data_IF_150402545821
#
_entry.id   IF_150402545821
#
_cell.length_a   1.000
_cell.length_b   1.000
_cell.length_c   1.000
_cell.angle_alpha   90.00
_cell.angle_beta   90.00
_cell.angle_gamma   90.00
#
_symmetry.space_group_name_H-M   'P 1'
#
loop_
_entity.id
_entity.type
_entity.pdbx_description
1 polymer ?
#
# COMPACT_ATOMS: atom_id res chain seq x y z
N UNK A 1 -21.71 -67.60 -66.80
CA UNK A 1 -20.92 -68.15 -67.49
C UNK A 1 -20.09 -66.66 -67.45
N UNK A 2 -18.91 -66.58 -66.98
CA UNK A 2 -17.79 -66.09 -66.92
C UNK A 2 -17.57 -64.94 -67.40
N UNK A 3 -17.38 -64.11 -66.79
CA UNK A 3 -16.69 -62.59 -67.14
C UNK A 3 -15.50 -62.68 -66.78
N UNK A 4 -14.00 -63.33 -67.65
CA UNK A 4 -12.45 -63.19 -66.81
C UNK A 4 -12.64 -61.73 -67.63
N UNK A 5 -12.67 -60.61 -66.72
CA UNK A 5 -11.70 -59.20 -67.10
C UNK A 5 -10.93 -59.14 -67.94
N UNK A 6 -10.16 -58.78 -68.56
CA UNK A 6 -8.54 -59.12 -69.23
C UNK A 6 -7.58 -58.79 -68.45
N UNK A 7 -6.81 -59.74 -68.02
CA UNK A 7 -5.42 -58.90 -67.59
C UNK A 7 -4.87 -58.20 -68.33
N UNK A 8 -4.78 -57.11 -68.01
CA UNK A 8 -3.58 -56.41 -68.46
C UNK A 8 -2.04 -56.50 -68.92
N UNK A 9 -1.26 -56.89 -69.71
CA UNK A 9 0.01 -56.94 -69.81
C UNK A 9 0.99 -56.30 -68.90
N UNK A 10 2.34 -56.67 -68.98
CA UNK A 10 3.02 -55.84 -68.27
C UNK A 10 3.23 -54.22 -67.87
N UNK A 11 3.07 -53.47 -69.10
CA UNK A 11 2.34 -52.20 -68.94
C UNK A 11 1.68 -51.56 -68.05
N UNK A 12 0.62 -52.29 -67.39
CA UNK A 12 -0.14 -51.74 -66.04
C UNK A 12 0.97 -51.95 -64.88
N UNK A 13 1.26 -52.74 -64.57
CA UNK A 13 2.50 -52.94 -63.82
C UNK A 13 3.54 -51.73 -63.26
N UNK A 14 3.97 -51.44 -64.57
CA UNK A 14 4.76 -50.20 -64.62
C UNK A 14 3.91 -48.67 -64.31
N UNK A 15 2.88 -48.94 -64.88
CA UNK A 15 1.89 -47.89 -64.90
C UNK A 15 1.60 -47.58 -63.19
N UNK A 16 1.33 -48.75 -61.99
CA UNK A 16 1.00 -48.39 -60.85
C UNK A 16 2.37 -48.56 -60.70
N UNK A 17 3.62 -49.26 -60.78
CA UNK A 17 4.57 -48.98 -60.02
C UNK A 17 5.06 -47.10 -59.94
N UNK A 18 5.25 -46.58 -61.27
CA UNK A 18 4.83 -45.30 -61.57
C UNK A 18 4.28 -44.46 -60.75
N UNK A 19 2.96 -44.54 -60.53
CA UNK A 19 1.47 -43.80 -59.80
C UNK A 19 2.34 -44.13 -58.61
N UNK A 20 2.52 -44.88 -57.52
CA UNK A 20 2.71 -45.42 -56.34
C UNK A 20 4.24 -44.32 -56.30
N UNK A 21 5.11 -44.81 -56.62
CA UNK A 21 6.15 -43.66 -56.66
C UNK A 21 6.18 -42.17 -56.74
N UNK A 22 5.13 -41.54 -57.72
CA UNK A 22 4.76 -40.31 -57.54
C UNK A 22 4.32 -40.24 -56.52
N UNK A 23 3.00 -40.67 -56.04
CA UNK A 23 2.19 -40.45 -54.58
C UNK A 23 3.23 -40.40 -53.65
N UNK A 24 4.07 -41.33 -53.60
CA UNK A 24 5.41 -41.29 -52.15
C UNK A 24 5.97 -40.22 -52.32
N UNK A 25 6.67 -39.68 -53.41
CA UNK A 25 6.99 -38.57 -53.80
C UNK A 25 6.20 -37.60 -53.41
N UNK A 26 4.94 -37.23 -53.54
CA UNK A 26 4.27 -36.20 -53.47
C UNK A 26 4.08 -36.21 -51.89
N UNK A 27 3.43 -37.33 -51.11
CA UNK A 27 3.70 -37.35 -49.83
C UNK A 27 4.75 -37.21 -48.82
N UNK A 28 6.17 -37.52 -49.36
CA UNK A 28 7.18 -36.76 -48.82
C UNK A 28 7.58 -35.88 -48.99
N UNK A 29 7.12 -34.90 -50.07
CA UNK A 29 8.07 -33.78 -50.47
C UNK A 29 6.48 -32.88 -49.67
N UNK A 30 5.45 -33.56 -49.49
CA UNK A 30 4.44 -32.78 -48.72
C UNK A 30 4.29 -32.91 -46.81
N UNK A 31 5.27 -33.93 -46.60
CA UNK A 31 5.62 -33.93 -45.44
C UNK A 31 7.34 -32.75 -45.26
N UNK A 32 8.38 -33.01 -46.01
CA UNK A 32 9.46 -31.94 -45.87
C UNK A 32 8.63 -30.58 -45.96
N UNK A 33 7.73 -30.25 -46.86
CA UNK A 33 6.70 -28.96 -46.75
C UNK A 33 6.37 -28.77 -45.20
N UNK A 34 5.64 -29.72 -44.54
CA UNK A 34 5.10 -29.29 -43.66
C UNK A 34 6.48 -29.01 -42.39
N UNK A 35 7.56 -30.30 -42.63
CA UNK A 35 8.70 -29.82 -41.44
C UNK A 35 9.44 -28.33 -41.78
N UNK A 36 9.56 -28.09 -42.86
CA UNK A 36 10.01 -26.67 -43.07
C UNK A 36 9.50 -25.80 -42.45
N UNK A 37 8.10 -25.80 -42.70
CA UNK A 37 7.23 -24.62 -42.55
C UNK A 37 7.01 -24.21 -40.82
N UNK A 38 6.64 -25.84 -40.11
CA UNK A 38 7.27 -26.03 -38.72
C UNK A 38 8.69 -25.35 -38.47
N UNK A 39 9.78 -25.87 -38.81
CA UNK A 39 10.94 -25.18 -38.64
C UNK A 39 10.98 -23.99 -38.81
N UNK A 40 10.44 -23.33 -39.63
CA UNK A 40 10.40 -21.63 -39.90
C UNK A 40 9.59 -20.92 -39.11
N UNK A 41 8.38 -21.37 -38.76
CA UNK A 41 7.51 -21.00 -37.37
C UNK A 41 8.11 -20.40 -36.10
N UNK A 42 8.82 -21.92 -35.98
CA UNK A 42 9.23 -22.10 -34.87
C UNK A 42 10.61 -20.76 -34.24
N UNK A 43 11.31 -20.75 -35.55
CA UNK A 43 12.57 -20.14 -35.68
C UNK A 43 12.01 -18.47 -35.69
N UNK A 44 10.38 -18.11 -36.22
CA UNK A 44 10.17 -16.58 -35.85
C UNK A 44 9.77 -16.50 -34.84
N UNK A 45 9.14 -17.12 -33.95
CA UNK A 45 8.53 -17.39 -33.03
C UNK A 45 9.62 -17.17 -31.82
N UNK A 46 10.89 -17.80 -31.94
CA UNK A 46 12.30 -17.79 -30.73
C UNK A 46 12.79 -16.33 -31.40
N UNK A 47 12.82 -15.70 -32.54
CA UNK A 47 13.61 -14.73 -32.91
C UNK A 47 12.79 -13.27 -32.28
N UNK A 48 11.41 -13.53 -32.62
CA UNK A 48 10.57 -12.23 -32.29
C UNK A 48 10.13 -12.35 -30.93
N UNK A 49 9.88 -13.76 -30.23
CA UNK A 49 9.77 -13.84 -28.80
C UNK A 49 11.45 -13.17 -27.62
N UNK A 50 12.20 -14.05 -28.84
CA UNK A 50 13.06 -13.82 -27.69
C UNK A 50 13.68 -12.21 -27.71
N UNK A 51 13.65 -11.00 -28.80
CA UNK A 51 13.49 -9.64 -28.70
C UNK A 51 12.73 -9.18 -27.84
N UNK A 52 11.21 -9.71 -28.13
CA UNK A 52 10.36 -9.25 -27.10
C UNK A 52 10.33 -9.68 -25.45
N UNK A 53 11.11 -10.67 -24.72
CA UNK A 53 11.72 -10.81 -23.73
C UNK A 53 12.81 -9.94 -23.34
N UNK A 54 13.74 -9.63 -24.46
CA UNK A 54 15.22 -8.72 -23.95
C UNK A 54 14.75 -7.21 -23.99
N UNK A 55 13.77 -6.91 -25.14
CA UNK A 55 12.63 -5.77 -24.56
C UNK A 55 12.35 -5.32 -23.40
N UNK A 56 11.40 -6.63 -22.88
CA UNK A 56 10.77 -6.71 -21.37
C UNK A 56 11.49 -6.40 -20.63
N UNK A 57 12.77 -7.51 -20.58
CA UNK A 57 13.37 -7.36 -19.39
C UNK A 57 14.79 -5.83 -19.40
N UNK A 58 14.65 -5.24 -20.70
CA UNK A 58 15.55 -4.08 -20.84
C UNK A 58 14.46 -2.77 -19.88
N UNK A 59 12.98 -2.96 -20.23
CA UNK A 59 12.05 -2.32 -20.01
C UNK A 59 11.60 -1.86 -18.38
N UNK A 60 11.79 -3.50 -17.99
CA UNK A 60 11.46 -3.14 -16.71
C UNK A 60 12.98 -2.94 -15.78
N UNK A 61 14.17 -3.08 -16.13
CA UNK A 61 15.48 -2.91 -15.59
C UNK A 61 15.45 -1.17 -15.49
N UNK A 62 14.96 -0.22 -16.43
CA UNK A 62 14.49 1.20 -17.19
C UNK A 62 13.59 1.41 -15.88
N UNK A 63 12.79 1.37 -15.88
CA UNK A 63 11.43 1.64 -15.13
C UNK A 63 11.64 1.60 -13.77
N UNK A 64 12.44 0.70 -12.91
CA UNK A 64 13.02 -0.03 -12.11
C UNK A 64 13.93 1.13 -11.03
N UNK A 65 15.01 1.61 -12.13
CA UNK A 65 15.75 2.79 -12.11
C UNK A 65 15.20 3.83 -11.88
N UNK A 66 13.76 4.17 -12.86
CA UNK A 66 13.35 5.57 -12.84
C UNK A 66 12.55 5.36 -11.91
N UNK A 67 12.09 4.58 -11.22
CA UNK A 67 11.15 4.28 -9.85
C UNK A 67 12.10 4.27 -8.34
N UNK A 68 13.79 4.45 -8.39
CA UNK A 68 14.57 4.86 -7.62
C UNK A 68 14.96 6.20 -7.16
N UNK A 69 15.08 6.57 -5.77
CA UNK A 69 15.71 7.81 -5.81
C UNK A 69 17.40 7.80 -6.13
N UNK A 70 17.65 8.89 -6.52
CA UNK A 70 18.94 8.96 -6.97
C UNK A 70 19.56 10.86 -6.76
N UNK A 71 18.64 11.67 -5.74
CA UNK A 71 19.45 12.07 -4.76
C UNK A 71 20.50 12.44 -4.18
N UNK A 72 20.71 13.25 -3.50
CA UNK A 72 22.05 13.85 -2.86
C UNK A 72 21.57 14.26 -1.36
N UNK A 73 20.02 14.19 -1.42
CA UNK A 73 20.02 15.04 -0.06
C UNK A 73 19.88 13.25 1.32
N UNK A 74 20.42 13.66 2.16
CA UNK A 74 21.03 12.41 3.08
C UNK A 74 19.68 12.35 4.41
N UNK A 75 19.92 13.75 4.87
CA UNK A 75 18.93 14.02 5.92
C UNK A 75 18.15 15.19 5.89
N UNK A 76 16.83 15.78 6.22
CA UNK A 76 15.53 16.67 5.92
C UNK A 76 15.22 16.81 7.52
N UNK A 77 15.46 17.80 8.13
CA UNK A 77 14.76 17.94 9.28
C UNK A 77 13.17 18.96 9.05
N UNK A 78 13.21 19.46 8.09
CA UNK A 78 11.40 20.55 7.95
C UNK A 78 10.93 19.55 7.16
N UNK A 79 9.26 19.83 7.10
CA UNK A 79 8.23 18.95 7.13
C UNK A 79 8.55 18.85 5.40
N UNK A 80 8.27 18.23 4.76
CA UNK A 80 8.19 18.07 3.79
C UNK A 80 7.12 18.46 2.62
N UNK A 81 7.39 19.24 1.70
CA UNK A 81 6.35 20.18 0.89
C UNK A 81 5.24 19.34 0.21
N UNK A 82 4.62 18.58 0.82
CA UNK A 82 3.67 17.32 0.20
C UNK A 82 3.16 17.28 1.60
N UNK A 83 1.51 16.58 1.19
CA UNK A 83 0.47 15.80 2.09
C UNK A 83 0.81 14.79 2.84
N UNK A 84 0.94 14.63 4.07
CA UNK A 84 0.57 13.28 4.76
C UNK A 84 0.48 12.03 3.70
N UNK A 85 -0.96 11.90 3.00
CA UNK A 85 -1.18 11.51 2.11
C UNK A 85 -0.23 10.84 1.14
N UNK A 86 0.09 12.18 0.09
CA UNK A 86 1.14 12.58 -1.01
C UNK A 86 2.05 11.56 -0.71
N UNK A 87 2.87 11.93 0.85
CA UNK A 87 4.10 11.88 1.36
C UNK A 87 4.22 10.02 1.41
N UNK A 88 2.79 9.22 1.97
CA UNK A 88 2.71 7.89 2.24
C UNK A 88 2.54 7.46 0.71
N UNK A 89 1.88 8.11 -0.26
CA UNK A 89 2.37 7.12 -1.85
C UNK A 89 3.28 7.13 -2.57
N UNK A 90 4.23 8.67 -2.50
CA UNK A 90 5.56 8.34 -2.79
C UNK A 90 6.92 7.67 -2.33
N UNK A 91 6.67 7.20 -0.72
CA UNK A 91 7.30 6.04 -0.25
C UNK A 91 7.08 5.05 -0.79
N UNK A 92 5.76 4.61 -1.11
CA UNK A 92 5.87 3.20 -1.73
C UNK A 92 5.96 3.13 -3.26
N UNK A 93 5.69 4.15 -4.38
CA UNK A 93 6.18 3.83 -5.32
C UNK A 93 7.95 3.77 -5.42
N UNK A 94 8.99 4.07 -3.67
CA UNK A 94 10.20 4.57 -3.91
C UNK A 94 10.80 2.91 -3.04
N UNK A 95 9.94 2.58 -2.20
CA UNK A 95 9.88 1.38 -1.68
C UNK A 95 9.68 0.19 -1.88
N UNK A 96 8.58 0.05 -3.02
CA UNK A 96 8.05 -1.45 -3.72
C UNK A 96 6.82 -2.34 -2.83
N UNK A 97 6.39 -0.76 -1.78
CA UNK A 97 5.23 -1.68 -0.76
C UNK A 97 4.33 -1.34 -0.77
N UNK A 98 3.45 -2.67 -1.53
CA UNK A 98 2.30 -3.47 -1.98
C UNK A 98 1.50 -3.44 -0.33
N UNK A 99 0.53 -2.40 -0.43
CA UNK A 99 -0.93 -2.94 0.12
C UNK A 99 -1.49 -2.58 1.45
N UNK A 100 -0.41 -1.26 2.06
CA UNK A 100 -0.81 -0.72 3.99
C UNK A 100 -0.99 0.78 2.64
N UNK A 101 -1.00 1.30 2.02
CA UNK A 101 -0.66 2.55 1.56
C UNK A 101 -1.90 3.33 2.07
N UNK A 102 -3.42 2.94 1.61
CA UNK A 102 -4.63 3.80 1.87
C UNK A 102 -4.63 3.60 3.24
N UNK A 103 -4.42 2.81 4.31
CA UNK A 103 -4.39 2.66 5.38
C UNK A 103 -3.16 3.95 6.32
N UNK A 104 -1.89 3.97 6.06
CA UNK A 104 -1.02 4.40 6.08
C UNK A 104 -1.64 6.16 5.68
N UNK A 105 -1.99 6.81 4.33
CA UNK A 105 -2.43 7.75 3.87
C UNK A 105 -3.64 8.24 5.11
N UNK A 106 -4.73 7.28 5.14
CA UNK A 106 -5.72 7.64 6.10
C UNK A 106 -5.50 8.27 7.45
N UNK A 107 -4.36 7.07 8.37
CA UNK A 107 -3.83 7.31 9.57
C UNK A 107 -3.10 8.90 9.65
N UNK A 108 -2.50 8.96 8.81
CA UNK A 108 -1.05 10.16 8.47
C UNK A 108 -2.43 11.33 8.78
N UNK A 109 -3.46 11.35 7.40
CA UNK A 109 -4.45 12.58 7.59
C UNK A 109 -5.09 12.92 8.33
N UNK A 110 -5.53 11.63 9.40
CA UNK A 110 -6.39 11.77 10.40
C UNK A 110 -5.24 12.73 11.81
N UNK A 111 -3.80 12.47 11.85
CA UNK A 111 -3.05 13.06 12.96
C UNK A 111 -2.72 14.09 12.42
N UNK A 112 -2.63 13.97 11.16
CA UNK A 112 -2.63 16.03 10.73
C UNK A 112 -3.92 17.15 11.00
N UNK A 113 -5.14 16.44 10.70
CA UNK A 113 -6.19 16.72 11.43
C UNK A 113 -5.98 17.27 13.10
N UNK A 114 -5.79 16.29 13.55
CA UNK A 114 -5.33 16.54 15.29
C UNK A 114 -4.44 17.74 15.36
N UNK A 115 -3.06 17.86 14.10
CA UNK A 115 -2.56 18.85 15.01
C UNK A 115 -2.74 20.28 14.62
N UNK A 116 -3.47 20.05 13.27
CA UNK A 116 -4.46 21.63 12.70
C UNK A 116 -5.80 21.88 13.39
N UNK A 117 -5.85 20.93 14.83
CA UNK A 117 -6.82 21.25 15.69
C UNK A 117 -8.53 21.17 15.16
N UNK A 118 -8.43 20.34 13.69
CA UNK A 118 -9.72 19.77 13.22
C UNK A 118 -10.21 18.67 14.36
N UNK A 119 -9.77 18.16 14.57
CA UNK A 119 -9.79 16.65 15.55
C UNK A 119 -8.83 16.34 16.93
N UNK A 120 -9.59 15.94 17.83
CA UNK A 120 -9.15 15.98 18.76
C UNK A 120 -8.86 13.82 19.49
N UNK A 121 -8.09 12.97 19.30
CA UNK A 121 -8.35 12.12 19.74
C UNK A 121 -7.61 11.77 21.27
N UNK A 122 -8.54 10.74 21.86
CA UNK A 122 -8.31 10.60 23.56
C UNK A 122 -8.58 9.00 23.18
N UNK A 123 -7.95 8.38 24.40
CA UNK A 123 -7.56 6.75 24.62
C UNK A 123 -8.69 6.25 25.12
N UNK A 124 -9.20 5.20 24.91
CA UNK A 124 -10.15 4.34 25.51
C UNK A 124 -11.96 4.97 24.12
N UNK A 125 -12.86 3.90 24.97
CA UNK A 125 -13.69 4.18 24.24
C UNK A 125 -14.81 5.31 24.84
N UNK A 126 -15.67 5.60 23.95
CA UNK A 126 -16.21 7.25 24.38
C UNK A 126 -17.21 7.23 25.44
N UNK A 127 -17.73 6.05 25.67
CA UNK A 127 -18.54 5.60 27.09
C UNK A 127 -17.85 6.34 28.36
N UNK A 128 -16.42 6.42 28.05
CA UNK A 128 -15.70 6.29 29.39
C UNK A 128 -15.83 7.82 29.59
N UNK A 129 -16.25 8.62 28.65
CA UNK A 129 -15.82 10.58 28.72
C UNK A 129 -17.54 10.90 28.82
N UNK A 130 -18.60 10.12 29.25
CA UNK A 130 -19.98 10.55 29.20
C UNK A 130 -19.97 11.80 30.07
N UNK A 131 -20.61 13.02 29.62
CA UNK A 131 -20.87 13.96 30.29
C UNK A 131 -19.83 15.05 30.48
N UNK A 132 -17.92 14.67 29.90
CA UNK A 132 -17.38 15.50 29.68
C UNK A 132 -17.21 16.54 28.21
N UNK A 133 -17.34 17.73 28.09
CA UNK A 133 -16.99 18.61 26.91
C UNK A 133 -15.19 17.70 26.49
N UNK A 134 -15.17 17.02 25.76
CA UNK A 134 -14.24 16.55 25.50
C UNK A 134 -13.78 17.56 24.43
N UNK A 135 -14.30 18.33 23.90
CA UNK A 135 -13.95 19.89 22.67
C UNK A 135 -12.94 20.77 23.51
N UNK A 136 -13.28 20.74 24.29
CA UNK A 136 -12.71 22.06 25.88
C UNK A 136 -11.69 21.11 27.12
N UNK A 137 -11.58 19.65 26.76
CA UNK A 137 -10.98 18.75 27.78
C UNK A 137 -9.28 18.87 27.70
N UNK A 138 -8.88 19.53 29.31
CA UNK A 138 -7.32 18.95 29.25
C UNK A 138 -7.05 17.62 28.52
N UNK A 139 -5.50 17.37 28.30
CA UNK A 139 -5.16 15.76 27.76
C UNK A 139 -5.06 15.32 29.16
N UNK A 140 -4.41 16.07 30.01
CA UNK A 140 -3.76 16.16 31.47
C UNK A 140 -4.59 15.74 32.11
N UNK A 141 -5.31 16.60 32.43
CA UNK A 141 -7.14 16.28 33.36
C UNK A 141 -7.82 14.38 33.19
N UNK A 142 -7.63 14.33 31.90
CA UNK A 142 -8.60 13.14 31.22
C UNK A 142 -6.89 12.13 31.81
N UNK A 143 -5.66 11.99 31.82
CA UNK A 143 -4.67 11.54 31.88
C UNK A 143 -5.00 10.85 33.46
N UNK A 144 -5.52 12.00 34.27
CA UNK A 144 -5.55 11.96 35.23
C UNK A 144 -6.56 11.30 36.23
N UNK A 145 -8.00 11.29 35.71
CA UNK A 145 -8.68 10.61 35.52
C UNK A 145 -8.40 9.21 35.24
N UNK A 146 -7.85 8.88 33.81
CA UNK A 146 -8.04 7.81 33.86
C UNK A 146 -6.92 6.65 34.54
N UNK A 147 -5.91 7.33 35.23
CA UNK A 147 -5.09 6.84 35.84
C UNK A 147 -5.57 6.75 37.43
N UNK A 148 -6.53 7.33 37.98
CA UNK A 148 -7.33 7.21 39.34
C UNK A 148 -8.03 5.58 39.02
N UNK A 149 -8.25 5.15 38.17
CA UNK A 149 -9.07 3.88 38.24
C UNK A 149 -8.13 2.40 37.20
N UNK A 150 -7.88 1.58 38.04
CA UNK A 150 -7.41 0.62 36.98
C UNK A 150 -8.19 0.50 35.50
N UNK A 151 -9.69 0.00 35.88
CA UNK A 151 -10.51 -0.43 35.12
C UNK A 151 -10.36 0.60 33.92
N UNK A 152 -10.50 2.17 33.60
CA UNK A 152 -10.41 2.82 33.01
C UNK A 152 -9.21 2.73 32.47
N UNK A 153 -8.11 2.82 32.87
CA UNK A 153 -6.43 2.08 32.55
C UNK A 153 -6.71 1.09 31.55
N UNK A 154 -7.34 0.30 31.71
CA UNK A 154 -7.20 -1.09 30.69
C UNK A 154 -8.50 -0.71 29.48
N UNK A 155 -9.39 0.29 30.06
CA UNK A 155 -10.28 0.54 28.85
C UNK A 155 -9.82 1.08 27.64
N UNK A 156 -8.66 2.26 27.97
CA UNK A 156 -7.60 3.11 27.66
C UNK A 156 -6.93 2.22 26.40
N UNK A 157 -6.73 1.35 26.84
CA UNK A 157 -5.53 0.49 25.43
C UNK A 157 -6.78 -0.46 24.42
N UNK A 158 -8.19 -0.17 24.63
CA UNK A 158 -8.82 -1.14 23.80
C UNK A 158 -9.49 -0.63 22.65
N UNK A 159 -9.45 0.84 22.36
CA UNK A 159 -9.68 1.37 21.13
C UNK A 159 -9.54 3.01 21.63
N UNK A 160 -10.19 3.48 20.09
CA UNK A 160 -9.66 5.19 20.90
C UNK A 160 -10.71 6.11 20.11
N UNK A 161 -11.37 6.92 20.84
CA UNK A 161 -12.35 7.62 20.66
C UNK A 161 -11.56 9.21 19.69
N UNK A 162 -12.22 9.22 19.07
CA UNK A 162 -12.25 10.46 17.99
C UNK A 162 -13.45 11.71 18.06
N UNK A 163 -12.54 13.23 18.49
CA UNK A 163 -13.79 14.10 18.60
C UNK A 163 -13.72 15.07 17.48
N UNK A 164 -14.76 15.61 16.77
CA UNK A 164 -14.33 16.68 15.54
C UNK A 164 -15.11 17.60 16.89
N UNK A 165 -13.91 18.66 16.24
CA UNK A 165 -13.65 20.26 17.40
C UNK A 165 -14.53 21.21 16.45
N UNK A 166 -15.26 21.99 17.31
CA UNK A 166 -16.22 22.79 16.71
C UNK A 166 -15.93 23.71 15.72
N UNK A 167 -14.15 24.06 15.67
CA UNK A 167 -13.56 24.83 14.63
C UNK A 167 -13.62 23.81 13.46
N UNK A 168 -14.01 22.78 13.23
CA UNK A 168 -13.59 21.88 12.28
C UNK A 168 -15.40 21.92 11.17
N UNK A 169 -16.37 22.17 12.00
CA UNK A 169 -17.67 22.42 11.66
C UNK A 169 -18.30 23.92 11.18
N UNK A 170 -17.60 25.24 12.24
CA UNK A 170 -17.61 26.33 11.99
C UNK A 170 -16.83 26.99 11.05
N UNK A 171 -15.78 27.06 11.00
CA UNK A 171 -14.46 28.05 10.28
C UNK A 171 -13.36 26.73 9.86
N UNK A 172 -14.03 26.18 9.06
CA UNK A 172 -13.19 24.94 8.49
C UNK A 172 -11.94 25.95 7.48
N UNK A 173 -12.34 26.63 6.68
CA UNK A 173 -11.44 27.41 5.98
C UNK A 173 -9.97 28.12 6.62
N UNK A 174 -10.28 28.41 7.94
CA UNK A 174 -9.24 29.31 8.71
C UNK A 174 -8.03 27.81 8.97
N UNK A 175 -8.15 26.34 8.89
CA UNK A 175 -7.77 25.39 8.98
C UNK A 175 -6.26 25.39 8.12
N UNK A 176 -6.39 25.20 6.43
CA UNK A 176 -5.41 25.33 5.92
C UNK A 176 -5.34 23.93 5.46
N UNK A 177 -6.73 23.17 5.33
CA UNK A 177 -6.63 21.52 4.63
C UNK A 177 -6.26 21.57 3.81
N UNK A 178 -5.59 20.44 3.51
CA UNK A 178 -5.09 19.96 1.78
C UNK A 178 -6.65 19.26 1.27
N UNK A 179 -6.79 18.65 0.30
CA UNK A 179 -7.48 18.21 -0.62
C UNK A 179 -8.22 16.65 0.12
N UNK A 180 -6.75 16.18 0.34
CA UNK A 180 -6.95 14.99 1.24
C UNK A 180 -7.58 14.59 2.67
N UNK A 181 -7.35 15.69 3.23
CA UNK A 181 -7.43 16.10 4.61
C UNK A 181 -9.24 16.92 4.19
N UNK A 182 -9.29 17.74 3.33
CA UNK A 182 -10.78 18.35 3.67
C UNK A 182 -11.54 16.76 3.50
N UNK A 183 -11.25 15.83 2.38
CA UNK A 183 -12.13 14.54 2.12
C UNK A 183 -11.85 13.86 3.40
N UNK A 184 -11.21 14.04 3.66
CA UNK A 184 -11.05 12.42 5.44
C UNK A 184 -11.71 13.15 6.86
N UNK A 185 -11.91 14.26 6.60
CA UNK A 185 -12.55 15.44 7.72
C UNK A 185 -14.47 15.34 7.27
N UNK A 186 -14.61 15.60 6.01
CA UNK A 186 -15.75 15.10 5.53
C UNK A 186 -16.55 13.72 5.69
N UNK A 187 -15.73 12.76 5.43
CA UNK A 187 -15.81 11.70 5.41
C UNK A 187 -16.36 10.91 7.35
N UNK A 188 -15.35 11.72 7.87
CA UNK A 188 -15.36 11.68 9.58
C UNK A 188 -17.03 12.21 10.24
N UNK A 189 -16.95 13.56 9.68
CA UNK A 189 -18.40 14.46 9.80
C UNK A 189 -19.93 13.66 9.34
N UNK A 190 -19.79 12.87 8.16
CA UNK A 190 -20.43 11.97 7.86
C UNK A 190 -20.98 10.53 8.03
N UNK A 191 -19.93 10.48 9.33
CA UNK A 191 -19.76 9.09 10.19
C UNK A 191 -20.62 9.61 11.48
N UNK A 192 -19.85 10.70 11.79
CA UNK A 192 -20.60 11.29 13.20
C UNK A 192 -21.86 11.74 13.01
N UNK A 193 -22.58 11.54 12.14
CA UNK A 193 -24.29 12.16 11.86
C UNK A 193 -24.84 11.23 11.90
N UNK A 194 -23.65 9.64 11.59
CA UNK A 194 -24.68 8.61 11.64
C UNK A 194 -24.40 7.43 12.98
N UNK A 195 -22.98 8.19 13.97
CA UNK A 195 -23.62 7.48 15.27
C UNK A 195 -24.51 8.93 15.90
N UNK A 196 -24.81 10.25 15.44
CA UNK A 196 -25.18 11.49 16.30
C UNK A 196 -24.82 11.68 17.43
N UNK A 197 -23.53 11.62 17.34
CA UNK A 197 -22.15 12.62 18.39
C UNK A 197 -21.26 13.03 17.35
N UNK A 198 -20.72 14.04 17.60
CA UNK A 198 -19.35 14.51 17.58
C UNK A 198 -18.39 13.96 18.24
N UNK A 199 -18.75 13.36 19.00
CA UNK A 199 -17.19 12.13 19.81
C UNK A 199 -17.81 10.74 19.62
N UNK A 200 -17.13 9.89 19.29
CA UNK A 200 -17.67 8.44 19.28
C UNK A 200 -16.21 7.72 19.02
N UNK A 201 -15.90 6.16 19.21
CA UNK A 201 -14.58 5.46 19.17
C UNK A 201 -15.09 4.66 17.96
N UNK A 202 -13.81 3.99 17.61
CA UNK A 202 -13.63 2.83 16.72
C UNK A 202 -15.59 2.07 16.29
N UNK A 203 -15.24 1.62 17.91
CA UNK A 203 -17.01 0.26 17.74
C UNK A 203 -17.88 1.03 16.93
N UNK A 204 -17.87 2.06 17.75
CA UNK A 204 -19.56 2.74 17.68
C UNK A 204 -19.13 3.75 16.00
N UNK A 205 -18.29 3.64 15.36
CA UNK A 205 -17.57 4.11 14.09
C UNK A 205 -18.04 2.89 13.19
N UNK A 206 -17.51 1.95 13.43
CA UNK A 206 -17.90 0.06 12.54
C UNK A 206 -19.23 -0.19 12.86
N UNK A 207 -19.94 -0.09 13.78
CA UNK A 207 -21.39 -0.55 14.10
C UNK A 207 -21.93 0.44 13.35
N UNK A 208 -22.14 2.05 13.27
CA UNK A 208 -22.92 2.95 12.32
C UNK A 208 -22.15 2.92 11.08
N UNK A 209 -20.86 2.26 10.06
CA UNK A 209 -21.18 1.35 9.41
C UNK A 209 -21.52 0.50 8.36
N UNK A 210 -21.76 -0.41 9.95
CA UNK A 210 -22.15 -1.75 9.02
C UNK A 210 -23.22 -1.82 8.04
N UNK A 211 -24.11 -0.61 8.07
CA UNK A 211 -25.28 -0.87 7.52
C UNK A 211 -25.42 0.56 6.11
N UNK A 212 -23.88 0.92 5.73
CA UNK A 212 -24.00 1.92 5.47
C UNK A 212 -23.70 2.08 4.07
N UNK A 213 -25.01 1.16 2.68
CA UNK A 213 -24.81 1.53 1.78
C UNK A 213 -24.02 2.07 0.56
N UNK A 214 -23.92 3.41 0.85
CA UNK A 214 -23.42 4.32 0.02
C UNK A 214 -21.69 4.71 0.79
N UNK A 215 -21.88 3.50 1.67
CA UNK A 215 -20.25 4.43 2.66
C UNK A 215 -19.10 3.93 1.64
N UNK A 216 -19.23 3.11 0.85
CA UNK A 216 -17.82 2.69 0.27
C UNK A 216 -17.74 4.13 -1.15
N UNK A 217 -19.00 4.95 -1.53
CA UNK A 217 -18.83 6.07 -2.43
C UNK A 217 -17.95 6.72 -1.58
N UNK A 218 -17.82 7.21 -0.52
CA UNK A 218 -17.46 8.24 0.37
C UNK A 218 -16.28 7.74 1.08
N UNK A 219 -15.60 6.38 1.21
CA UNK A 219 -14.04 5.96 1.28
C UNK A 219 -13.77 6.07 -0.73
N UNK A 220 -14.06 6.05 -1.08
CA UNK A 220 -13.84 6.34 -2.47
C UNK A 220 -13.28 7.89 -2.68
N UNK A 221 -14.72 8.89 -2.55
CA UNK A 221 -14.28 9.95 -2.46
C UNK A 221 -13.05 10.28 -1.63
N UNK A 222 -12.49 10.09 -0.53
CA UNK A 222 -11.22 10.76 0.09
C UNK A 222 -10.25 9.48 -0.96
N UNK A 223 -10.28 8.24 -1.08
CA UNK A 223 -8.84 7.50 -2.24
C UNK A 223 -8.82 8.88 -3.06
N UNK A 224 -10.16 9.12 -4.39
CA UNK A 224 -9.69 10.08 -4.97
C UNK A 224 -9.44 11.41 -4.89
N UNK A 225 -9.86 12.04 -3.59
CA UNK A 225 -9.07 13.72 -3.33
C UNK A 225 -7.35 13.00 -3.37
N UNK A 226 -6.95 11.59 -2.25
CA UNK A 226 -6.10 11.48 -2.62
C UNK A 226 -4.93 11.26 -3.78
N UNK A 227 -5.44 10.41 -4.17
CA UNK A 227 -5.08 10.36 -6.26
C UNK A 227 -4.57 11.52 -6.51
N UNK A 228 -6.54 12.37 -6.91
CA UNK A 228 -6.04 13.88 -7.05
C UNK A 228 -5.06 14.94 -6.67
N UNK A 229 -4.74 14.91 -5.69
CA UNK A 229 -3.96 15.67 -4.81
C UNK A 229 -2.30 15.32 -5.31
N UNK A 230 -2.37 13.57 -4.94
CA UNK A 230 -0.62 13.28 -5.92
C UNK A 230 -0.42 13.69 -7.25
N UNK A 231 -1.61 12.88 -8.05
CA UNK A 231 -1.34 13.56 -9.97
C UNK A 231 -1.12 15.17 -9.81
N UNK A 232 -1.39 16.11 -9.01
CA UNK A 232 -1.00 17.45 -9.25
C UNK A 232 0.27 17.72 -9.06
N UNK A 233 0.89 16.97 -8.08
CA UNK A 233 2.53 17.46 -8.11
C UNK A 233 3.35 16.69 -8.87
N UNK A 234 2.80 16.33 -9.91
CA UNK A 234 3.22 16.01 -10.91
C UNK A 234 4.72 14.93 -10.50
N UNK A 235 4.69 14.22 -9.41
CA UNK A 235 5.44 13.63 -8.90
C UNK A 235 6.21 12.23 -9.59
N UNK A 236 5.41 12.01 -10.19
CA UNK A 236 5.70 10.52 -10.88
C UNK A 236 4.81 10.76 -12.37
N UNK A 237 5.39 9.41 -13.47
CA UNK A 237 4.97 9.11 -14.77
C UNK A 237 4.87 7.62 -14.67
N UNK A 238 3.96 7.19 -15.32
CA UNK A 238 4.10 6.08 -16.02
C UNK A 238 4.56 5.57 -16.84
N UNK A 239 5.44 4.88 -16.64
CA UNK A 239 6.60 4.15 -17.15
C UNK A 239 6.74 2.31 -17.83
N UNK A 240 4.91 1.92 -17.38
CA UNK A 240 4.03 0.71 -17.30
C UNK A 240 4.57 0.20 -19.14
N UNK A 241 3.97 1.46 -19.85
CA UNK A 241 4.15 0.68 -21.14
C UNK A 241 5.32 0.02 -21.76
N UNK A 242 6.88 0.47 -21.08
CA UNK A 242 7.77 0.10 -22.32
C UNK A 242 8.37 -1.25 -21.47
N UNK A 243 7.41 -1.71 -21.03
CA UNK A 243 7.77 -3.70 -20.11
C UNK A 243 6.55 -4.11 -20.73
N UNK A 244 4.97 -3.48 -20.41
CA UNK A 244 3.97 -4.36 -20.31
C UNK A 244 3.59 -4.69 -21.62
N UNK A 245 4.01 -3.72 -22.53
CA UNK A 245 3.70 -4.45 -24.18
C UNK A 245 4.46 -5.55 -24.37
N UNK A 246 5.88 -5.44 -24.16
CA UNK A 246 6.71 -6.27 -24.70
C UNK A 246 6.11 -7.96 -24.13
N UNK A 247 6.35 -7.62 -22.89
CA UNK A 247 6.17 -8.98 -21.90
C UNK A 247 4.48 -9.98 -22.74
N UNK A 248 3.61 -9.24 -22.72
CA UNK A 248 2.57 -9.40 -23.57
C UNK A 248 2.93 -10.13 -25.20
N UNK A 249 3.38 -9.50 -25.55
CA UNK A 249 4.12 -10.43 -26.73
C UNK A 249 5.29 -11.13 -26.80
N UNK A 250 5.69 -11.05 -25.34
CA UNK A 250 6.64 -12.91 -25.64
C UNK A 250 5.80 -13.56 -25.24
N UNK A 251 5.12 -13.71 -23.90
CA UNK A 251 4.25 -14.62 -23.52
C UNK A 251 3.14 -15.09 -24.61
N UNK A 252 2.65 -14.18 -25.82
CA UNK A 252 2.01 -14.59 -26.91
C UNK A 252 2.93 -15.68 -27.96
N UNK A 253 3.53 -15.19 -28.39
CA UNK A 253 4.51 -16.17 -28.92
C UNK A 253 5.57 -17.26 -28.52
N UNK A 254 5.47 -16.98 -26.94
CA UNK A 254 5.60 -18.57 -26.49
C UNK A 254 4.56 -19.14 -26.24
N UNK A 255 2.92 -19.10 -26.27
CA UNK A 255 1.84 -19.82 -26.67
C UNK A 255 2.36 -20.08 -28.16
N UNK A 256 2.39 -19.35 -28.80
CA UNK A 256 2.14 -20.02 -30.59
C UNK A 256 2.88 -20.95 -30.79
N UNK A 257 4.37 -20.91 -30.28
CA UNK A 257 5.72 -21.04 -30.08
C UNK A 257 5.32 -22.39 -29.52
N UNK A 258 4.64 -23.16 -28.29
CA UNK A 258 4.20 -24.39 -27.69
C UNK A 258 2.62 -24.79 -28.57
N UNK A 259 2.02 -24.17 -29.42
CA UNK A 259 0.94 -24.85 -30.15
C UNK A 259 1.60 -25.13 -31.26
N UNK A 260 2.87 -24.44 -31.89
CA UNK A 260 3.52 -24.96 -33.08
C UNK A 260 4.04 -26.63 -32.82
N UNK A 261 4.44 -26.93 -31.83
CA UNK A 261 5.33 -27.19 -31.22
C UNK A 261 4.51 -29.11 -30.43
N UNK A 262 3.37 -28.75 -30.23
CA UNK A 262 2.68 -29.70 -29.73
C UNK A 262 2.44 -30.89 -30.42
N UNK A 263 2.28 -31.23 -31.73
CA UNK A 263 2.57 -32.14 -32.42
C UNK A 263 3.45 -33.11 -33.07
N UNK A 264 5.09 -31.73 -32.91
CA UNK A 264 5.99 -32.74 -33.27
C UNK A 264 6.87 -33.17 -32.25
N UNK A 265 7.31 -32.87 -30.88
CA UNK A 265 7.43 -32.60 -29.81
C UNK A 265 7.50 -31.90 -28.51
N UNK A 266 6.36 -33.07 -27.68
CA UNK A 266 6.23 -31.87 -26.55
C UNK A 266 6.99 -31.76 -25.51
N UNK A 267 8.21 -32.21 -25.12
CA UNK A 267 8.98 -31.42 -23.93
C UNK A 267 9.59 -30.15 -24.98
N UNK A 268 9.94 -30.20 -25.91
CA UNK A 268 9.81 -28.83 -26.84
C UNK A 268 9.14 -27.82 -26.75
N UNK A 269 7.91 -27.93 -26.46
CA UNK A 269 6.64 -27.64 -26.57
C UNK A 269 6.48 -26.78 -25.22
N UNK A 270 6.78 -27.16 -24.14
CA UNK A 270 6.43 -26.97 -22.65
C UNK A 270 8.13 -26.42 -22.60
N UNK A 271 9.02 -26.53 -23.06
CA UNK A 271 9.88 -26.06 -22.49
C UNK A 271 10.32 -24.58 -22.78
N UNK A 272 10.14 -24.35 -24.07
CA UNK A 272 10.12 -23.45 -24.96
C UNK A 272 8.41 -22.47 -24.62
N UNK A 273 7.25 -22.83 -24.27
CA UNK A 273 6.32 -22.20 -23.58
C UNK A 273 6.43 -22.05 -22.31
N UNK A 274 7.58 -23.20 -21.25
CA UNK A 274 7.36 -22.57 -19.82
C UNK A 274 8.47 -21.47 -19.81
N UNK A 275 10.03 -21.21 -20.43
CA UNK A 275 10.77 -20.22 -20.95
C UNK A 275 9.87 -18.95 -20.62
N UNK A 276 9.15 -18.43 -21.85
CA UNK A 276 8.53 -17.53 -21.78
C UNK A 276 7.59 -16.89 -20.56
N UNK A 277 6.83 -18.27 -20.16
CA UNK A 277 6.13 -17.75 -19.18
C UNK A 277 6.56 -17.57 -17.84
N UNK A 278 7.92 -18.08 -17.36
CA UNK A 278 8.67 -18.01 -16.66
C UNK A 278 9.23 -16.11 -17.01
N UNK A 279 9.90 -15.95 -18.21
CA UNK A 279 10.30 -14.44 -18.52
C UNK A 279 9.11 -13.37 -18.16
N UNK A 280 7.61 -13.92 -18.68
CA UNK A 280 7.06 -13.04 -18.67
C UNK A 280 6.17 -13.23 -16.81
N UNK A 281 6.20 -13.79 -16.44
CA UNK A 281 5.66 -13.88 -15.05
C UNK A 281 6.54 -13.25 -13.67
N UNK A 282 8.19 -13.29 -14.46
CA UNK A 282 9.40 -12.51 -13.39
C UNK A 282 9.14 -10.97 -13.94
N UNK A 283 8.90 -10.63 -15.31
CA UNK A 283 8.74 -9.06 -15.88
C UNK A 283 7.88 -8.39 -14.93
N UNK A 284 6.00 -9.28 -14.96
CA UNK A 284 5.29 -8.85 -14.19
C UNK A 284 5.05 -8.47 -12.43
N UNK A 285 6.00 -9.33 -12.14
CA UNK A 285 6.00 -9.60 -10.83
C UNK A 285 7.34 -8.78 -10.08
N UNK A 286 8.33 -7.83 -11.25
CA UNK A 286 9.74 -6.86 -10.50
C UNK A 286 9.09 -5.86 -11.49
N UNK A 287 8.16 -5.56 -12.57
CA UNK A 287 8.21 -4.26 -13.28
C UNK A 287 7.75 -3.27 -12.16
N UNK A 288 7.92 -1.93 -12.58
CA UNK A 288 7.71 -1.35 -11.58
C UNK A 288 6.48 0.17 -12.69
N UNK A 289 5.28 0.28 -12.19
CA UNK A 289 4.53 1.21 -12.92
C UNK A 289 4.96 2.83 -13.23
N UNK A 290 5.00 2.77 -11.99
CA UNK A 290 5.25 4.40 -11.82
C UNK A 290 7.07 4.70 -11.80
N UNK A 291 7.62 5.63 -12.01
CA UNK A 291 8.37 6.16 -12.34
C UNK A 291 8.54 7.91 -12.11
N UNK A 292 9.74 8.15 -11.16
CA UNK A 292 9.66 9.38 -10.12
C UNK A 292 10.72 10.24 -11.62
N UNK A 293 9.78 11.85 -11.56
CA UNK A 293 10.05 12.83 -12.34
C UNK A 293 11.12 13.59 -11.85
N UNK A 294 11.82 14.88 -12.12
CA UNK A 294 12.18 15.60 -11.35
C UNK A 294 12.17 16.22 -10.40
N UNK A 295 10.53 16.77 -10.75
CA UNK A 295 10.34 16.64 -9.22
C UNK A 295 9.68 15.73 -8.20
N UNK A 296 9.84 14.36 -8.45
CA UNK A 296 9.42 13.56 -7.87
C UNK A 296 10.43 13.21 -6.93
N UNK A 297 11.84 12.86 -8.02
CA UNK A 297 13.54 13.19 -6.82
C UNK A 297 13.47 14.15 -6.02
N UNK A 298 12.74 15.31 -6.28
CA UNK A 298 13.12 16.22 -4.95
C UNK A 298 12.52 15.66 -3.93
N UNK A 299 10.76 15.41 -3.96
CA UNK A 299 10.30 15.26 -2.89
C UNK A 299 10.41 13.66 -2.15
N UNK A 300 10.85 12.99 -3.00
CA UNK A 300 11.40 11.52 -2.46
C UNK A 300 12.57 11.87 -1.74
N UNK A 301 13.47 12.68 -1.96
CA UNK A 301 14.64 13.39 -1.46
C UNK A 301 14.17 14.11 0.08
N UNK A 302 13.35 14.51 0.23
CA UNK A 302 12.77 15.51 1.29
C UNK A 302 12.48 14.08 2.37
N UNK A 303 11.26 13.60 1.88
CA UNK A 303 10.55 11.99 2.34
C UNK A 303 11.54 11.45 2.37
N UNK A 304 12.66 10.90 2.23
CA UNK A 304 13.53 10.01 2.88
C UNK A 304 14.77 10.59 3.52
N UNK A 305 14.80 11.58 3.21
CA UNK A 305 15.77 12.19 4.20
C UNK A 305 15.08 12.51 5.36
N UNK A 306 13.85 13.02 5.52
CA UNK A 306 13.18 12.82 6.95
C UNK A 306 13.07 11.66 7.30
N UNK A 307 12.49 10.09 6.74
CA UNK A 307 12.40 9.22 7.41
C UNK A 307 13.70 8.71 8.02
N UNK A 308 15.52 8.71 7.54
CA UNK A 308 16.06 8.24 7.61
C UNK A 308 16.59 9.47 9.09
N UNK A 309 16.44 10.72 9.14
CA UNK A 309 16.19 11.46 10.19
C UNK A 309 15.91 11.32 11.51
N UNK A 310 14.58 10.99 11.32
CA UNK A 310 13.70 10.33 12.32
C UNK A 310 14.28 8.97 12.90
N UNK A 311 15.05 8.03 12.04
CA UNK A 311 15.34 6.89 12.23
C UNK A 311 16.76 7.00 13.17
N UNK A 312 17.02 7.87 12.95
CA UNK A 312 18.69 7.98 13.23
C UNK A 312 18.64 9.41 14.60
N UNK A 313 17.58 9.39 15.21
CA UNK A 313 17.38 10.86 15.56
C UNK A 313 18.08 10.62 17.03
N UNK A 314 18.38 10.06 17.76
CA UNK A 314 18.67 9.85 18.63
C UNK A 314 20.06 9.81 18.89
N UNK A 315 20.93 9.58 17.66
CA UNK A 315 22.49 10.23 17.55
C UNK A 315 22.43 11.47 17.07
N UNK A 316 21.71 12.25 16.67
CA UNK A 316 22.22 13.64 16.71
C UNK A 316 22.69 14.46 17.73
N UNK A 317 23.37 15.44 18.35
CA UNK A 317 24.09 16.11 19.35
C UNK A 317 23.45 17.64 19.25
N UNK A 318 23.40 17.91 18.33
CA UNK A 318 22.66 19.40 17.67
C UNK A 318 20.98 19.44 17.60
N UNK A 319 20.40 18.79 18.89
CA UNK A 319 19.05 18.81 18.43
C UNK A 319 18.68 20.22 18.78
N UNK A 320 17.47 20.79 18.97
CA UNK A 320 17.02 21.88 19.56
C UNK A 320 15.21 22.41 19.94
N UNK A 321 15.11 22.99 20.42
CA UNK A 321 13.78 23.45 21.05
C UNK A 321 12.77 23.30 19.61
N UNK A 322 13.61 23.92 18.61
CA UNK A 322 12.87 23.42 17.25
C UNK A 322 12.17 22.68 16.74
N UNK A 323 12.91 21.01 17.16
CA UNK A 323 12.84 19.54 16.88
C UNK A 323 11.64 19.53 17.78
N UNK A 324 11.10 20.25 19.07
CA UNK A 324 10.10 19.76 19.74
C UNK A 324 8.89 20.04 19.72
N UNK A 325 9.37 21.53 18.67
CA UNK A 325 7.89 21.85 18.11
C UNK A 325 7.71 21.17 16.72
N UNK A 326 8.73 21.09 15.75
CA UNK A 326 7.82 19.97 15.07
C UNK A 326 7.87 18.54 14.92
N UNK A 327 8.14 18.62 15.65
CA UNK A 327 7.82 16.48 16.50
C UNK A 327 5.93 16.30 16.33
N UNK A 328 5.00 17.15 16.49
CA UNK A 328 3.79 17.01 15.86
C UNK A 328 3.87 16.39 14.46
N UNK A 329 4.67 16.91 13.71
CA UNK A 329 4.92 17.02 12.35
C UNK A 329 5.61 15.61 12.25
N UNK A 330 6.46 15.48 12.89
CA UNK A 330 7.18 13.96 12.42
C UNK A 330 6.52 13.11 12.68
N UNK A 331 5.94 13.12 13.72
CA UNK A 331 4.66 12.28 14.01
C UNK A 331 3.59 11.83 12.94
N UNK A 332 2.94 12.73 12.40
CA UNK A 332 2.16 12.34 11.46
C UNK A 332 3.47 11.67 10.19
N UNK A 333 4.07 12.16 9.64
CA UNK A 333 5.33 11.67 8.39
C UNK A 333 5.65 10.19 9.11
N UNK A 334 6.04 10.22 10.51
CA UNK A 334 6.05 8.91 10.73
C UNK A 334 5.02 7.91 10.32
N UNK A 335 3.92 8.07 10.82
CA UNK A 335 2.33 7.61 10.30
C UNK A 335 2.44 7.35 8.93
N UNK A 336 2.88 8.30 8.03
CA UNK A 336 2.55 7.95 6.43
C UNK A 336 4.25 6.73 5.95
N UNK A 337 4.87 7.20 6.66
CA UNK A 337 6.53 6.21 6.42
C UNK A 337 6.21 4.78 6.60
N UNK A 338 4.87 4.62 7.75
CA UNK A 338 5.27 3.27 8.35
C UNK A 338 6.10 2.98 8.96
N UNK A 339 6.75 3.96 10.16
CA UNK A 339 8.13 4.10 10.71
C UNK A 339 7.40 4.66 12.26
N UNK A 340 6.60 4.78 12.80
CA UNK A 340 5.98 5.32 13.80
C UNK A 340 6.43 4.80 15.01
N UNK A 341 6.84 3.23 15.62
CA UNK A 341 7.12 2.67 16.56
C UNK A 341 8.66 2.99 16.57
N UNK A 342 9.15 3.38 15.65
CA UNK A 342 10.74 3.54 15.61
C UNK A 342 11.07 4.51 16.16
N UNK A 343 10.57 5.97 15.30
CA UNK A 343 10.72 7.06 15.67
C UNK A 343 10.50 7.28 16.92
N UNK A 344 9.28 7.03 17.69
CA UNK A 344 8.79 7.03 18.74
C UNK A 344 10.20 6.63 20.17
N UNK A 345 10.78 5.60 19.78
CA UNK A 345 11.77 4.75 20.62
C UNK A 345 12.84 5.80 20.76
N UNK A 346 12.88 6.58 19.17
CA UNK A 346 14.50 7.13 19.40
C UNK A 346 14.42 8.37 19.91
N UNK A 347 13.16 9.30 19.62
CA UNK A 347 12.54 10.34 20.52
C UNK A 347 12.85 9.84 22.23
N UNK A 348 11.82 8.82 22.46
CA UNK A 348 12.16 8.91 24.14
C UNK A 348 13.96 8.52 24.38
N UNK A 349 14.65 7.80 23.90
CA UNK A 349 15.98 7.59 23.67
C UNK A 349 16.56 9.09 23.76
N UNK A 350 16.32 10.02 23.13
CA UNK A 350 16.91 11.45 23.32
C UNK A 350 16.26 12.72 24.47
N UNK A 351 15.07 12.04 24.73
CA UNK A 351 14.29 13.16 25.51
C UNK A 351 13.76 12.10 26.50
N UNK A 352 14.55 11.19 27.55
CA UNK A 352 13.85 10.98 28.60
C UNK A 352 12.97 11.19 29.59
N UNK A 353 12.89 11.97 29.59
CA UNK A 353 11.95 12.75 30.31
C UNK A 353 10.39 12.50 29.70
N UNK A 354 10.05 12.39 28.63
CA UNK A 354 8.67 12.16 28.57
C UNK A 354 8.25 10.98 28.72
N UNK A 355 9.40 10.12 29.66
CA UNK A 355 9.03 8.54 30.23
C UNK A 355 7.96 9.19 31.80
N UNK A 356 8.46 10.41 32.14
CA UNK A 356 8.53 10.75 33.66
C UNK A 356 6.60 11.82 33.09
N UNK A 357 5.46 10.90 33.66
CA UNK A 357 4.34 11.17 33.73
C UNK A 357 3.74 12.31 34.00
N UNK A 358 4.62 12.90 35.39
CA UNK A 358 4.27 14.85 35.55
C UNK A 358 5.14 15.40 34.67
N UNK A 359 6.28 15.49 34.33
CA UNK A 359 6.74 16.10 32.83
C UNK A 359 5.74 16.19 31.72
N UNK A 360 5.92 15.22 31.65
CA UNK A 360 4.34 14.88 30.40
C UNK A 360 3.11 15.94 30.29
N UNK A 361 2.48 15.40 32.20
CA UNK A 361 1.60 16.60 32.37
C UNK A 361 1.51 17.97 32.18
N UNK A 362 3.07 18.35 32.61
CA UNK A 362 3.42 20.07 32.26
C UNK A 362 3.52 20.33 31.44
N UNK A 363 4.13 19.91 30.17
CA UNK A 363 5.12 20.50 29.27
C UNK A 363 4.52 19.31 28.23
N UNK A 364 4.26 18.32 28.09
CA UNK A 364 4.01 17.94 26.73
C UNK A 364 2.27 17.69 26.62
N UNK A 365 1.49 17.91 27.10
CA UNK A 365 0.22 17.79 27.22
C UNK A 365 -0.38 18.41 25.84
N UNK A 366 -0.42 18.42 25.16
CA UNK A 366 -0.92 20.08 24.04
C UNK A 366 0.26 18.73 22.69
N UNK A 367 0.78 18.12 22.97
CA UNK A 367 1.56 17.27 21.74
C UNK A 367 0.97 16.23 21.29
N UNK A 368 0.59 15.86 20.16
CA UNK A 368 0.37 14.00 18.90
C UNK A 368 0.83 13.19 19.82
N UNK A 369 2.07 13.23 20.18
CA UNK A 369 2.90 12.00 21.65
C UNK A 369 2.08 11.86 22.84
N UNK A 370 1.86 12.68 23.21
CA UNK A 370 1.25 12.88 24.65
C UNK A 370 0.97 11.55 25.41
N UNK A 371 -0.28 11.36 24.10
CA UNK A 371 -1.02 9.82 24.63
C UNK A 371 -0.27 8.61 24.28
N UNK A 372 0.50 8.83 23.89
CA UNK A 372 1.62 8.00 23.53
C UNK A 372 2.57 7.11 24.75
N UNK A 373 2.86 8.61 25.16
CA UNK A 373 4.13 8.46 26.26
C UNK A 373 3.46 7.89 27.73
N UNK A 374 2.06 8.82 27.36
CA UNK A 374 1.12 8.40 28.93
C UNK A 374 0.91 7.45 29.00
N UNK A 375 0.35 6.30 28.49
CA UNK A 375 -0.34 5.13 27.92
C UNK A 375 0.98 4.45 28.73
N UNK A 376 2.12 4.21 28.22
CA UNK A 376 3.18 3.59 28.85
C UNK A 376 3.19 3.51 30.52
N UNK A 377 2.95 4.62 31.62
CA UNK A 377 2.72 4.85 32.61
C UNK A 377 1.70 3.80 33.68
N UNK A 378 0.80 4.03 32.80
CA UNK A 378 -0.47 2.98 32.76
C UNK A 378 -0.17 1.33 33.13
N UNK A 379 0.16 1.21 31.43
CA UNK A 379 0.92 -0.60 31.53
C UNK A 379 1.95 -0.74 32.26
N UNK A 380 2.70 -0.02 32.76
CA UNK A 380 3.60 -0.62 33.85
C UNK A 380 3.00 -0.45 35.32
N UNK A 381 2.26 0.32 35.38
CA UNK A 381 1.21 0.17 36.96
C UNK A 381 0.35 -1.12 37.18
N UNK A 382 -0.16 -1.65 36.09
CA UNK A 382 -0.60 -3.13 36.25
C UNK A 382 0.20 -4.30 36.11
N UNK A 383 1.38 -3.93 36.03
CA UNK A 383 2.76 -4.93 36.13
C UNK A 383 3.37 -5.20 37.08
N UNK A 384 3.34 -4.20 37.93
CA UNK A 384 3.47 -3.61 39.57
C UNK A 384 3.46 -4.60 40.72
N UNK A 385 2.37 -5.67 40.33
CA UNK A 385 1.97 -6.53 41.50
C UNK A 385 3.27 -7.67 41.69
N UNK A 386 4.09 -7.72 40.73
CA UNK A 386 5.21 -8.66 41.10
C UNK A 386 6.82 -7.78 40.85
N UNK A 387 7.13 -7.72 41.78
CA UNK A 387 8.91 -6.88 41.93
C UNK A 387 9.40 -7.16 40.87
N UNK A 388 10.26 -6.24 40.04
CA UNK A 388 11.53 -6.84 39.32
C UNK A 388 11.73 -4.73 39.11
N UNK A 389 12.67 -4.45 39.79
CA UNK A 389 13.85 -3.39 39.40
C UNK A 389 14.65 -3.63 38.58
N UNK A 390 15.05 -3.59 37.26
CA UNK A 390 15.98 -3.85 36.27
C UNK A 390 15.58 -4.08 35.05
N UNK A 391 16.43 -3.29 34.38
CA UNK A 391 16.34 -3.17 32.81
C UNK A 391 15.31 -3.13 31.36
N UNK A 392 15.58 -2.23 31.46
CA UNK A 392 15.03 -1.58 30.09
C UNK A 392 14.97 -2.49 29.51
N UNK A 393 14.60 -3.57 28.98
CA UNK A 393 14.85 -4.39 27.67
C UNK A 393 13.85 -4.13 26.68
N UNK A 394 14.30 -4.09 25.69
CA UNK A 394 13.50 -3.76 24.33
C UNK A 394 12.50 -4.54 23.80
N UNK A 395 11.84 -5.28 24.82
CA UNK A 395 10.10 -5.79 24.48
C UNK A 395 8.79 -5.29 24.91
N UNK A 396 9.58 -4.84 25.98
CA UNK A 396 8.10 -4.04 26.76
C UNK A 396 7.69 -2.52 25.94
N UNK A 397 8.34 -2.14 25.13
CA UNK A 397 8.24 -0.57 24.70
C UNK A 397 6.66 -0.71 23.00
N UNK A 398 6.70 -2.08 23.27
CA UNK A 398 5.49 -2.36 21.92
C UNK A 398 3.73 -1.92 22.34
N UNK A 399 4.16 -1.66 23.15
CA UNK A 399 2.53 -0.78 23.62
C UNK A 399 2.73 1.20 23.96
N UNK A 400 3.54 1.67 23.02
CA UNK A 400 2.99 3.32 22.84
C UNK A 400 2.52 3.73 21.88
N UNK A 401 3.32 4.77 20.97
CA UNK A 401 2.96 5.22 19.82
C UNK A 401 2.33 4.39 18.77
N UNK A 402 2.94 2.95 18.57
CA UNK A 402 2.27 1.79 17.68
C UNK A 402 0.62 1.75 17.92
N UNK A 403 0.41 2.33 19.50
CA UNK A 403 -0.76 1.34 20.32
C UNK A 403 -1.88 2.69 19.41
N UNK A 404 -1.77 3.97 19.48
CA UNK A 404 -2.73 4.98 19.13
C UNK A 404 -2.45 5.28 17.46
N UNK A 405 -1.00 5.07 16.63
CA UNK A 405 -1.11 5.19 15.42
C UNK A 405 -2.10 3.39 14.89
N UNK A 406 -1.34 2.30 15.37
CA UNK A 406 -1.58 1.41 15.28
C UNK A 406 -3.37 0.60 15.48
N UNK A 407 -3.90 1.41 15.99
CA UNK A 407 -4.85 1.63 16.84
C UNK A 407 -6.33 2.04 16.45
N UNK A 408 -5.57 2.90 15.17
CA UNK A 408 -6.13 4.45 14.06
C UNK A 408 -6.21 3.75 13.22
N UNK A 409 -5.09 2.97 12.40
CA UNK A 409 -5.06 2.08 11.43
C UNK A 409 -5.82 1.07 11.37
N UNK A 410 -5.30 0.12 12.55
CA UNK A 410 -6.23 -1.23 12.73
C UNK A 410 -7.70 -0.55 13.04
N UNK A 411 -8.32 0.26 13.10
CA UNK A 411 -9.38 0.76 13.09
C UNK A 411 -10.31 1.22 11.93
N UNK A 412 -9.47 2.32 11.38
CA UNK A 412 -9.50 2.37 9.67
C UNK A 412 -9.78 1.35 9.11
N UNK A 413 -8.69 0.20 8.54
CA UNK A 413 -8.74 -1.01 8.28
C UNK A 413 -10.34 -2.06 8.69
N UNK A 414 -11.06 -1.82 9.77
CA UNK A 414 -11.86 -2.37 10.22
C UNK A 414 -13.10 -1.87 9.89
N UNK A 415 -12.82 -0.23 9.64
CA UNK A 415 -13.89 0.20 9.49
C UNK A 415 -14.26 0.46 7.22
N UNK A 416 -13.23 0.67 7.22
CA UNK A 416 -13.15 0.05 5.70
C UNK A 416 -13.68 -1.05 5.07
N UNK A 417 -13.16 -1.95 5.72
CA UNK A 417 -13.20 -3.84 4.96
C UNK A 417 -14.88 -3.86 5.25
N UNK A 418 -15.83 -2.86 6.74
CA UNK A 418 -17.08 -2.72 7.09
C UNK A 418 -18.18 -2.53 6.22
N UNK A 419 -17.77 -0.95 5.90
CA UNK A 419 -18.02 -0.64 4.37
C UNK A 419 -18.08 -1.38 2.88
N UNK A 420 -16.66 -1.45 2.98
CA UNK A 420 -16.96 -2.19 1.79
C UNK A 420 -17.94 -3.66 1.43
N UNK A 421 -18.26 -4.35 2.74
CA UNK A 421 -18.81 -5.33 3.25
C UNK A 421 -20.08 -4.89 2.84
N UNK A 422 -20.35 -3.52 3.46
CA UNK A 422 -22.08 -3.15 3.35
C UNK A 422 -22.11 -2.86 1.65
N UNK A 423 -21.13 -2.45 0.95
CA UNK A 423 -21.55 -2.51 -0.37
C UNK A 423 -22.44 -3.46 -1.04
N UNK A 424 -23.77 -2.84 -2.07
CA UNK A 424 -24.28 -3.70 -2.88
C UNK A 424 -23.53 -4.36 -4.03
N UNK A 425 -23.61 -6.06 -3.61
CA UNK A 425 -22.72 -6.65 -4.77
C UNK A 425 -23.39 -6.68 -5.46
N UNK A 426 -22.45 -5.97 -7.02
CA UNK A 426 -23.14 -6.35 -8.08
C UNK A 426 -23.16 -7.95 -8.45
N UNK A 427 -24.36 -7.90 -8.50
CA UNK A 427 -24.63 -9.49 -9.12
C UNK A 427 -24.58 -8.96 -10.49
N UNK A 428 -23.95 -9.78 -11.24
CA UNK A 428 -23.95 -9.32 -12.47
C UNK A 428 -25.15 -10.44 -13.27
N UNK A 429 -25.96 -10.01 -13.21
CA UNK A 429 -26.97 -10.52 -14.19
C UNK A 429 -26.96 -10.74 -15.35
N UNK A 430 -26.09 -12.27 -16.19
CA UNK A 430 -25.59 -12.75 -17.07
C UNK A 430 -27.51 -13.12 -17.42
N UNK A 431 -27.64 -12.17 -18.32
CA UNK A 431 -29.26 -12.51 -18.85
C UNK A 431 -29.51 -12.81 -20.05
N UNK A 432 -29.02 -14.12 -20.53
CA UNK A 432 -29.70 -14.02 -22.18
C UNK A 432 -29.10 -13.54 -23.44
#
# INVERSE_FOLDING_TARGET
ASGVERVRSGDYLDELKSTEANKEQQWRDGQRHKAQLTVAGWLVCLILGGLCCVLAIRGVVSSNREATYHGGIEYWRESPQVSPASAAHLIDVVDDSKGEQSSRAMTATVLALVVKKALAVYPGPADMYRGIDLSRANAADMARMISSDPSRASAASSTSTLVILPQALSHRETLGLSRSEEACLQLLIRISARVGSPVFDFNQMKEACSSWENGYQEMNHFTNACDIEFLQLNAVRDVSGRWIAPTIFAMVFGVIGMLVNIGSNIAVALCFGGAFACVGTFCLATGRKEGLTESGQTYAGECLGLKRYMEDFSNFSDRGALDLVMWNWYMVYAAAFGISDKVAREFAKAYPEVNDPQWLDAYGYDSLGYWTYRSHAWNGMSTMGGMSTGAFGGSQFMGGIGDIGSQLSSGFDSVSSTISAAAPSSSGGSGG
#
